data_IF_582618375191
#
_entry.id   IF_582618375191
#
_cell.length_a   1.000
_cell.length_b   1.000
_cell.length_c   1.000
_cell.angle_alpha   90.00
_cell.angle_beta   90.00
_cell.angle_gamma   90.00
#
_symmetry.space_group_name_H-M   'P 1'
#
loop_
_entity.id
_entity.type
_entity.pdbx_description
1 polymer ?
#
# COMPACT_ATOMS: atom_id res chain seq x y z
N UNK A 1 37.28 31.74 3.70
CA UNK A 1 37.16 31.50 5.26
C UNK A 1 36.03 32.09 6.05
N UNK A 2 35.63 32.05 6.90
CA UNK A 2 34.41 32.23 7.49
C UNK A 2 33.28 31.38 7.00
N UNK A 3 33.15 29.94 8.12
CA UNK A 3 31.95 29.02 8.39
C UNK A 3 31.00 30.51 9.31
N UNK A 4 29.73 30.04 9.03
CA UNK A 4 28.36 30.21 10.36
C UNK A 4 27.34 28.76 10.11
N UNK A 5 27.47 28.58 11.72
CA UNK A 5 26.87 27.17 12.18
C UNK A 5 25.94 27.88 13.12
N UNK A 6 24.67 27.55 13.16
CA UNK A 6 23.29 27.33 13.87
C UNK A 6 22.79 25.75 14.08
N UNK A 7 22.87 25.11 15.35
CA UNK A 7 22.36 25.05 16.34
C UNK A 7 20.85 25.19 16.46
N UNK A 8 20.22 23.77 16.68
CA UNK A 8 19.59 23.50 17.57
C UNK A 8 18.13 24.32 18.23
N UNK A 9 16.78 23.77 18.18
CA UNK A 9 15.89 24.25 18.58
C UNK A 9 14.21 23.11 18.68
N UNK A 10 14.72 22.27 19.69
CA UNK A 10 13.80 21.79 21.09
C UNK A 10 12.39 21.87 21.02
N UNK A 11 11.67 21.21 21.32
CA UNK A 11 10.39 21.12 21.96
C UNK A 11 8.95 21.50 21.63
N UNK A 12 7.63 20.24 21.08
CA UNK A 12 7.05 20.78 22.31
C UNK A 12 6.19 19.36 22.35
N UNK A 13 6.06 19.01 23.85
CA UNK A 13 5.87 17.89 24.80
C UNK A 13 4.22 18.07 24.67
N UNK A 14 3.33 17.11 24.47
CA UNK A 14 1.99 17.30 24.86
C UNK A 14 1.40 16.20 25.99
N UNK A 15 1.78 16.68 27.22
CA UNK A 15 1.16 15.37 28.11
C UNK A 15 -0.99 15.81 28.48
N UNK A 16 -1.36 14.49 28.40
CA UNK A 16 -3.06 14.45 28.95
C UNK A 16 -2.93 13.53 30.45
N UNK A 17 -2.72 14.02 31.50
CA UNK A 17 -2.86 13.06 32.33
C UNK A 17 -4.23 12.95 32.53
N UNK A 18 -5.32 11.94 32.75
CA UNK A 18 -6.66 11.76 33.11
C UNK A 18 -6.40 10.53 34.18
N UNK A 19 -7.44 10.67 35.26
CA UNK A 19 -6.76 10.05 36.03
C UNK A 19 -8.26 8.60 36.46
N UNK A 20 -7.92 7.24 36.38
CA UNK A 20 -8.93 6.61 37.41
C UNK A 20 -10.43 6.90 37.69
N UNK A 21 -11.26 5.62 37.36
CA UNK A 21 -12.14 5.29 38.26
C UNK A 21 -12.40 3.29 38.17
N UNK A 22 -12.20 2.74 38.84
CA UNK A 22 -12.37 1.58 39.02
C UNK A 22 -13.61 1.20 39.29
N UNK A 23 -14.37 0.39 38.79
CA UNK A 23 -15.44 0.04 38.60
C UNK A 23 -15.59 -1.58 38.78
N UNK A 24 -16.03 -1.90 40.51
CA UNK A 24 -16.20 -3.37 40.55
C UNK A 24 -17.24 -4.45 39.83
N UNK A 25 -16.64 -5.37 39.43
CA UNK A 25 -18.10 -6.15 38.93
C UNK A 25 -18.43 -7.59 39.50
N UNK A 26 -19.33 -7.51 40.26
CA UNK A 26 -19.78 -8.62 40.92
C UNK A 26 -19.74 -9.79 40.37
N UNK A 27 -18.97 -10.69 40.16
CA UNK A 27 -19.13 -12.25 39.39
C UNK A 27 -20.03 -12.53 39.88
N UNK A 28 -20.79 -13.02 39.42
CA UNK A 28 -22.02 -14.45 39.87
C UNK A 28 -21.47 -15.54 38.80
N UNK A 29 -20.82 -16.58 39.62
CA UNK A 29 -20.36 -17.85 38.67
C UNK A 29 -21.56 -18.92 38.72
N UNK A 30 -21.42 -19.43 37.38
CA UNK A 30 -21.96 -20.31 36.50
C UNK A 30 -21.55 -21.86 36.31
N UNK A 31 -21.29 -22.97 36.91
CA UNK A 31 -20.12 -23.79 36.77
C UNK A 31 -20.37 -23.87 35.19
N UNK A 32 -19.38 -24.80 35.14
CA UNK A 32 -18.49 -25.29 33.57
C UNK A 32 -19.02 -26.62 33.60
N UNK A 33 -18.80 -27.13 31.73
CA UNK A 33 -18.07 -27.92 31.14
C UNK A 33 -17.80 -27.94 29.58
N UNK A 34 -16.46 -28.48 29.36
CA UNK A 34 -16.07 -28.37 27.96
C UNK A 34 -14.88 -28.03 27.60
N UNK A 35 -13.91 -28.52 27.45
CA UNK A 35 -12.76 -28.47 26.67
C UNK A 35 -11.84 -27.08 26.65
N UNK A 36 -10.94 -27.00 27.97
CA UNK A 36 -9.95 -26.31 27.40
C UNK A 36 -8.54 -26.86 26.55
N UNK A 37 -8.60 -26.08 25.59
CA UNK A 37 -7.28 -26.18 24.11
C UNK A 37 -6.78 -24.69 25.00
N UNK A 38 -5.50 -24.91 25.79
CA UNK A 38 -5.47 -23.97 26.47
C UNK A 38 -3.82 -23.22 25.14
N UNK A 39 -4.40 -22.93 24.64
CA UNK A 39 -3.92 -21.49 23.73
C UNK A 39 -3.40 -20.14 24.85
N UNK A 40 -2.39 -19.65 24.74
CA UNK A 40 -2.05 -19.34 25.75
C UNK A 40 -2.75 -17.67 24.93
N UNK A 41 -3.55 -16.96 25.14
CA UNK A 41 -4.10 -15.92 24.42
C UNK A 41 -2.53 -14.99 23.89
N UNK A 42 -2.46 -14.71 22.75
CA UNK A 42 -1.49 -14.36 21.61
C UNK A 42 -0.81 -12.76 22.46
N UNK A 43 -0.15 -12.57 23.03
CA UNK A 43 0.26 -11.18 23.73
C UNK A 43 0.05 -9.88 22.42
N UNK A 44 -1.01 -8.68 22.91
CA UNK A 44 -0.90 -7.62 21.73
C UNK A 44 0.71 -7.20 21.51
N UNK A 45 0.75 -6.93 20.25
CA UNK A 45 2.22 -6.45 20.02
C UNK A 45 2.06 -5.28 20.32
N UNK A 46 3.57 -4.26 20.42
CA UNK A 46 3.73 -2.92 21.18
C UNK A 46 3.59 -2.18 19.65
N UNK A 47 2.90 -0.92 20.58
CA UNK A 47 2.25 0.04 19.55
C UNK A 47 3.73 0.16 17.98
N UNK A 48 4.66 0.43 18.87
CA UNK A 48 6.29 0.88 17.74
C UNK A 48 5.84 -0.72 16.65
N UNK A 49 6.22 -1.72 17.18
CA UNK A 49 6.19 -2.87 16.38
C UNK A 49 4.72 -2.26 15.01
N UNK A 50 3.49 -2.47 15.31
CA UNK A 50 2.32 -2.52 14.91
C UNK A 50 2.57 -1.28 13.78
N UNK A 51 3.13 0.05 14.09
CA UNK A 51 4.02 1.06 13.53
C UNK A 51 4.19 0.23 12.52
N UNK A 52 5.35 -0.02 12.80
CA UNK A 52 6.81 -0.53 11.81
C UNK A 52 5.84 -1.80 10.59
N UNK A 53 4.97 -2.40 10.96
CA UNK A 53 4.66 -3.27 10.12
C UNK A 53 3.37 -3.08 9.19
N UNK A 54 2.86 -1.69 9.57
CA UNK A 54 2.03 -0.87 8.79
C UNK A 54 3.05 0.02 7.97
N UNK A 55 4.42 0.25 8.28
CA UNK A 55 5.03 0.89 7.28
C UNK A 55 5.75 -0.15 6.14
N UNK A 56 6.20 -1.22 6.40
CA UNK A 56 5.96 -2.28 6.23
C UNK A 56 5.19 -2.64 4.65
N UNK A 57 4.21 -2.50 4.92
CA UNK A 57 2.85 -2.66 4.24
C UNK A 57 2.40 -1.62 3.50
N UNK A 58 3.00 -0.86 3.99
CA UNK A 58 2.60 0.91 2.60
C UNK A 58 4.06 0.23 1.49
N UNK A 59 5.19 0.10 2.35
CA UNK A 59 6.27 -0.34 1.25
C UNK A 59 6.03 -1.70 0.45
N UNK A 60 5.98 -2.13 0.31
CA UNK A 60 5.41 -3.40 -0.13
C UNK A 60 4.17 -3.40 -1.12
N UNK A 61 3.38 -2.50 -0.77
CA UNK A 61 2.25 -2.45 -1.28
C UNK A 61 3.01 -1.23 -2.84
N UNK A 62 3.23 -0.11 -2.57
CA UNK A 62 3.86 0.37 -3.43
C UNK A 62 4.94 0.05 -4.96
N UNK A 63 5.87 -1.22 -3.89
CA UNK A 63 6.24 -1.61 -4.42
C UNK A 63 5.65 -3.29 -5.46
N UNK A 64 4.70 -3.46 -5.10
CA UNK A 64 3.85 -4.56 -6.07
C UNK A 64 3.38 -3.35 -7.00
N UNK A 65 2.93 -2.16 -7.08
CA UNK A 65 2.07 -0.93 -7.55
C UNK A 65 3.39 -1.01 -8.86
N UNK A 66 4.28 -0.69 -8.25
CA UNK A 66 5.82 0.08 -9.35
C UNK A 66 6.17 -1.23 -9.90
N UNK A 67 6.20 -2.26 -9.50
CA UNK A 67 6.92 -2.65 -10.33
C UNK A 67 5.36 -3.98 -11.31
N UNK A 68 4.46 -3.77 -11.07
CA UNK A 68 3.67 -4.06 -12.12
C UNK A 68 3.59 -3.25 -13.22
N UNK A 69 3.75 -1.73 -13.18
CA UNK A 69 3.95 -1.00 -14.14
C UNK A 69 5.40 -0.81 -14.81
N UNK A 70 6.38 -1.04 -14.32
CA UNK A 70 7.71 -1.31 -14.93
C UNK A 70 7.95 -2.88 -15.72
N UNK A 71 6.41 -4.04 -15.24
CA UNK A 71 6.88 -4.81 -16.08
C UNK A 71 6.32 -4.66 -17.43
N UNK A 72 5.01 -3.83 -17.41
CA UNK A 72 4.35 -3.33 -18.71
C UNK A 72 5.31 -2.30 -19.74
N UNK A 73 6.20 -1.76 -18.81
CA UNK A 73 6.92 -1.20 -19.31
C UNK A 73 8.06 -1.83 -20.36
N UNK A 74 8.56 -2.79 -19.52
CA UNK A 74 9.70 -3.85 -20.18
C UNK A 74 9.53 -4.74 -21.78
N UNK A 75 8.18 -4.98 -21.06
CA UNK A 75 7.81 -6.18 -21.71
C UNK A 75 7.58 -4.94 -23.51
N UNK A 76 7.45 -4.18 -23.57
CA UNK A 76 7.15 -3.22 -24.88
C UNK A 76 7.83 -3.68 -26.00
N UNK A 77 7.33 -3.64 -26.82
CA UNK A 77 7.39 -3.98 -28.52
C UNK A 77 8.69 -2.59 -28.82
N UNK A 78 9.63 -3.37 -29.76
CA UNK A 78 10.72 -2.09 -30.06
C UNK A 78 10.36 -2.29 -31.74
N UNK A 79 10.57 -0.75 -32.77
CA UNK A 79 10.43 -0.22 -33.60
C UNK A 79 12.06 -1.31 -34.24
N UNK A 80 11.43 -1.97 -35.20
CA UNK A 80 12.84 -2.65 -36.49
C UNK A 80 13.03 -1.63 -36.96
N UNK A 81 14.45 -2.03 -37.80
CA UNK A 81 15.20 -1.22 -39.02
C UNK A 81 14.01 -1.00 -40.15
N UNK A 82 12.71 -2.23 -40.01
CA UNK A 82 12.55 -2.28 -41.27
C UNK A 82 10.74 -1.75 -41.25
N UNK A 83 10.28 -1.02 -40.23
CA UNK A 83 9.22 -0.70 -39.68
C UNK A 83 8.42 -1.67 -39.02
N UNK A 84 8.26 -2.79 -38.81
CA UNK A 84 7.67 -3.84 -37.63
C UNK A 84 7.52 -3.79 -36.06
N UNK A 85 7.15 -3.71 -35.74
CA UNK A 85 7.48 -3.67 -34.29
C UNK A 85 7.91 -5.22 -34.01
N UNK A 86 9.04 -5.64 -33.15
CA UNK A 86 9.70 -6.52 -33.36
C UNK A 86 9.09 -6.47 -31.59
N UNK A 87 9.70 -8.06 -31.32
CA UNK A 87 9.35 -8.58 -29.66
C UNK A 87 11.14 -8.07 -29.15
N UNK A 88 10.65 -7.02 -28.03
CA UNK A 88 12.04 -7.20 -27.26
C UNK A 88 12.39 -8.44 -26.37
N UNK A 89 13.00 -9.16 -26.78
CA UNK A 89 13.02 -10.89 -25.68
C UNK A 89 13.70 -10.40 -24.59
N UNK A 90 14.88 -9.46 -24.43
CA UNK A 90 15.37 -9.04 -23.18
C UNK A 90 14.48 -8.16 -22.59
N UNK A 91 13.49 -7.42 -23.20
CA UNK A 91 12.82 -6.48 -22.44
C UNK A 91 12.01 -7.72 -21.81
N UNK A 92 11.03 -8.81 -22.31
CA UNK A 92 10.44 -9.85 -22.06
C UNK A 92 10.41 -10.22 -20.89
N UNK A 93 12.22 -10.78 -20.58
CA UNK A 93 12.70 -11.29 -19.58
C UNK A 93 12.62 -10.24 -18.44
N UNK A 94 13.06 -8.96 -18.36
CA UNK A 94 13.09 -8.13 -17.62
C UNK A 94 11.62 -8.01 -16.76
N UNK A 95 10.64 -7.79 -18.17
CA UNK A 95 9.07 -7.76 -17.50
C UNK A 95 8.78 -8.71 -16.62
N UNK A 96 9.38 -10.09 -17.02
CA UNK A 96 9.07 -11.25 -16.00
C UNK A 96 9.65 -11.14 -14.63
N UNK A 97 10.73 -11.07 -15.06
CA UNK A 97 11.35 -10.68 -12.90
C UNK A 97 10.41 -9.57 -12.52
N UNK A 98 10.02 -8.18 -12.78
CA UNK A 98 9.50 -7.62 -12.35
C UNK A 98 8.00 -8.11 -12.44
N UNK A 99 7.66 -8.51 -12.75
CA UNK A 99 6.00 -9.45 -12.58
C UNK A 99 6.57 -10.57 -11.42
N UNK A 100 7.49 -11.31 -11.07
CA UNK A 100 7.75 -12.04 -10.31
C UNK A 100 7.74 -11.52 -8.77
N UNK A 101 8.28 -10.33 -8.74
CA UNK A 101 9.16 -9.87 -7.92
C UNK A 101 7.75 -9.20 -7.05
N UNK A 102 7.16 -8.23 -8.42
CA UNK A 102 5.66 -7.81 -7.72
C UNK A 102 4.73 -8.64 -6.99
N UNK A 103 4.63 -9.80 -7.51
CA UNK A 103 3.87 -11.01 -6.68
C UNK A 103 4.58 -11.56 -5.32
N UNK A 104 5.80 -11.60 -5.16
CA UNK A 104 6.58 -11.70 -3.78
C UNK A 104 5.93 -10.91 -3.37
N UNK A 105 6.27 -9.33 -3.29
CA UNK A 105 5.94 -8.26 -2.38
C UNK A 105 4.76 -8.49 -2.04
N UNK A 106 3.70 -8.31 -3.02
CA UNK A 106 1.89 -8.74 -2.31
C UNK A 106 1.95 -10.07 -1.77
N UNK A 107 2.00 -11.06 -2.57
CA UNK A 107 1.15 -12.70 -1.89
C UNK A 107 2.64 -12.56 -0.30
N UNK A 108 3.49 -12.63 -0.39
CA UNK A 108 4.28 -12.99 0.70
C UNK A 108 4.40 -11.58 1.57
N UNK A 109 5.35 -10.80 1.55
CA UNK A 109 6.13 -9.94 2.11
C UNK A 109 4.35 -9.07 2.86
N UNK A 110 3.78 -8.44 1.74
CA UNK A 110 2.81 -7.68 2.77
C UNK A 110 1.41 -8.69 3.15
N UNK A 111 1.46 -9.49 2.50
CA UNK A 111 0.44 -11.15 3.13
C UNK A 111 0.59 -11.22 4.90
N UNK A 112 1.87 -11.59 4.95
CA UNK A 112 2.64 -11.88 6.37
C UNK A 112 2.71 -10.29 7.55
N UNK A 113 3.10 -9.31 6.78
CA UNK A 113 2.61 -8.11 7.55
C UNK A 113 1.38 -7.75 8.05
N UNK A 114 0.58 -7.86 7.05
CA UNK A 114 -1.06 -7.61 7.58
C UNK A 114 -1.39 -9.13 8.35
N UNK A 115 -0.90 -9.88 7.93
CA UNK A 115 -1.54 -11.11 9.24
C UNK A 115 -0.84 -10.80 10.74
N UNK A 116 0.06 -10.41 10.44
CA UNK A 116 1.17 -9.84 11.89
C UNK A 116 0.30 -8.67 12.65
N UNK A 117 -0.18 -7.88 11.59
CA UNK A 117 -1.23 -6.48 12.15
C UNK A 117 -1.99 -6.70 12.76
N UNK A 118 -2.58 -7.65 12.00
CA UNK A 118 -4.00 -7.99 12.48
C UNK A 118 -5.00 -7.13 11.42
N UNK A 119 -4.13 -6.63 9.79
CA UNK A 119 -5.47 -5.74 9.55
C UNK A 119 -6.53 -6.60 8.79
N UNK A 120 -6.58 -7.70 8.51
CA UNK A 120 -8.05 -8.16 8.14
C UNK A 120 -8.88 -8.37 9.51
N UNK A 121 -10.17 -7.78 9.49
CA UNK A 121 -10.74 -8.55 10.53
C UNK A 121 -12.49 -9.18 9.68
N UNK A 122 -13.13 -9.05 10.59
CA UNK A 122 -14.59 -9.61 10.10
C UNK A 122 -14.75 -8.57 9.36
N UNK A 123 -16.20 -8.89 7.80
CA UNK A 123 -16.67 -8.22 6.95
C UNK A 123 -16.93 -6.85 7.07
N UNK A 124 -17.57 -6.88 8.13
CA UNK A 124 -18.83 -5.85 8.99
C UNK A 124 -17.51 -4.92 9.49
N UNK A 125 -16.33 -5.47 10.03
CA UNK A 125 -15.15 -4.25 10.52
C UNK A 125 -14.24 -3.87 9.76
N UNK A 126 -14.06 -4.75 8.13
CA UNK A 126 -13.34 -4.18 7.08
C UNK A 126 -14.51 -3.31 6.23
N UNK A 127 -15.39 -3.64 6.56
CA UNK A 127 -16.40 -2.38 5.77
C UNK A 127 -16.43 -0.64 6.37
N UNK A 128 -15.92 -1.16 7.66
CA UNK A 128 -15.86 -0.01 8.71
C UNK A 128 -14.67 0.53 8.61
N UNK A 129 -13.39 0.14 8.44
CA UNK A 129 -12.11 0.25 8.10
C UNK A 129 -12.14 1.24 7.03
N UNK A 130 -12.68 0.79 6.03
CA UNK A 130 -12.86 1.15 4.30
C UNK A 130 -13.78 2.51 4.10
N UNK A 131 -14.85 2.51 5.37
CA UNK A 131 -15.60 3.61 4.90
C UNK A 131 -15.03 4.92 5.47
N UNK A 132 -13.68 4.42 6.78
CA UNK A 132 -12.90 5.59 7.77
C UNK A 132 -12.16 6.41 6.78
N UNK A 133 -11.59 5.18 5.74
CA UNK A 133 -10.25 5.37 4.56
C UNK A 133 -10.78 6.15 3.63
N UNK A 134 -11.68 5.91 3.30
CA UNK A 134 -12.64 6.48 2.03
C UNK A 134 -13.30 8.05 2.46
N UNK A 135 -13.55 7.95 3.59
CA UNK A 135 -14.30 9.19 4.40
C UNK A 135 -12.74 10.59 4.15
N UNK A 136 -11.98 9.81 4.47
CA UNK A 136 -10.79 10.54 4.77
C UNK A 136 -10.05 11.39 3.83
N UNK A 137 -9.96 10.46 2.59
CA UNK A 137 -9.64 10.70 1.20
C UNK A 137 -10.48 11.14 0.48
N UNK A 138 -11.95 11.19 0.90
CA UNK A 138 -12.44 11.91 0.14
C UNK A 138 -12.72 13.41 0.08
N UNK A 139 -12.57 13.95 1.66
CA UNK A 139 -13.38 14.55 2.66
C UNK A 139 -11.81 15.76 2.73
N UNK A 140 -10.61 14.95 2.96
CA UNK A 140 -9.88 16.12 3.38
C UNK A 140 -8.32 15.85 2.46
N UNK A 141 -7.98 14.82 1.92
CA UNK A 141 -6.57 14.39 1.71
C UNK A 141 -6.90 15.10 -0.04
N UNK A 142 -7.54 14.25 -0.74
CA UNK A 142 -8.02 14.32 -2.20
C UNK A 142 -8.61 16.06 -2.07
N UNK A 143 -8.92 16.75 -1.75
CA UNK A 143 -9.83 18.15 -1.70
C UNK A 143 -8.54 18.81 -1.62
N UNK A 144 -7.61 18.52 -0.70
CA UNK A 144 -6.53 19.54 0.14
C UNK A 144 -5.49 19.64 -0.60
N UNK A 145 -5.03 18.58 -1.51
CA UNK A 145 -4.11 18.26 -2.76
C UNK A 145 -4.43 18.54 -3.99
N UNK A 146 -5.66 18.64 -4.49
CA UNK A 146 -6.37 19.14 -5.37
C UNK A 146 -5.88 20.90 -5.15
N UNK A 147 -6.69 21.38 -3.88
CA UNK A 147 -6.40 23.20 -3.97
C UNK A 147 -5.18 23.52 -4.01
N UNK A 148 -3.79 22.65 -3.34
CA UNK A 148 -2.57 22.97 -3.08
C UNK A 148 -2.01 22.79 -4.66
N UNK A 149 -2.60 21.92 -5.33
CA UNK A 149 -2.02 21.78 -6.53
C UNK A 149 -2.30 22.45 -7.52
N UNK A 150 -3.85 23.39 -7.27
CA UNK A 150 -4.09 24.69 -8.06
C UNK A 150 -3.38 25.79 -7.49
N UNK A 151 -2.97 26.07 -6.22
CA UNK A 151 -2.09 27.19 -5.68
C UNK A 151 -0.24 27.25 -6.28
N UNK A 152 -0.06 25.81 -6.79
CA UNK A 152 1.46 25.46 -6.98
C UNK A 152 1.04 25.64 -9.07
N UNK A 153 -0.01 25.47 -9.41
CA UNK A 153 -0.13 25.91 -10.65
C UNK A 153 -0.35 24.59 -11.35
N UNK A 154 0.16 23.42 -10.78
CA UNK A 154 0.50 21.86 -11.61
C UNK A 154 -1.41 21.99 -11.84
N UNK A 155 -2.17 22.43 -12.85
CA UNK A 155 -3.64 22.17 -12.79
C UNK A 155 -4.13 20.32 -13.18
N UNK A 156 -3.35 19.85 -13.78
CA UNK A 156 -3.44 18.29 -13.91
C UNK A 156 -3.71 18.10 -13.22
N UNK A 157 -2.58 18.09 -12.33
CA UNK A 157 -2.64 17.14 -10.87
C UNK A 157 -3.90 17.74 -10.00
N UNK A 158 -4.18 18.94 -9.74
CA UNK A 158 -5.81 19.29 -9.37
C UNK A 158 -6.72 18.85 -9.69
N UNK A 159 -6.43 18.40 -11.29
CA UNK A 159 -7.55 17.75 -11.58
C UNK A 159 -7.91 16.25 -11.42
N UNK A 160 -6.94 15.77 -11.51
CA UNK A 160 -6.92 14.04 -11.38
C UNK A 160 -6.96 14.03 -9.76
N UNK A 161 -6.77 14.63 -8.79
CA UNK A 161 -7.26 14.49 -7.43
C UNK A 161 -8.20 15.21 -7.12
N UNK A 162 -9.12 16.03 -8.11
CA UNK A 162 -10.32 15.60 -7.82
C UNK A 162 -11.52 15.24 -8.36
N UNK A 163 -11.21 14.59 -9.35
CA UNK A 163 -11.83 12.86 -10.30
C UNK A 163 -11.54 11.82 -8.86
N UNK A 164 -10.36 11.77 -8.22
CA UNK A 164 -9.97 10.69 -7.45
C UNK A 164 -11.13 11.02 -6.12
N UNK A 165 -11.07 12.46 -5.94
CA UNK A 165 -11.89 12.43 -4.06
C UNK A 165 -13.53 12.36 -4.77
N UNK A 166 -13.78 12.53 -5.89
CA UNK A 166 -15.31 12.02 -6.31
C UNK A 166 -15.80 10.37 -6.32
N UNK A 167 -14.22 9.61 -6.74
CA UNK A 167 -14.22 8.24 -6.83
C UNK A 167 -14.56 7.61 -5.40
N UNK A 168 -13.44 8.18 -4.49
CA UNK A 168 -13.99 7.75 -3.34
C UNK A 168 -14.63 8.28 -2.24
N UNK A 169 -15.33 8.96 -2.39
CA UNK A 169 -16.97 9.75 -2.30
C UNK A 169 -17.62 8.61 -2.62
N UNK A 170 -17.97 7.60 -4.02
CA UNK A 170 -18.64 6.57 -4.87
C UNK A 170 -18.29 5.58 -3.63
N UNK A 171 -16.92 5.09 -3.50
CA UNK A 171 -16.47 3.57 -3.18
C UNK A 171 -17.05 3.72 -1.57
N UNK A 172 -16.74 4.94 -0.77
CA UNK A 172 -17.28 5.08 0.99
C UNK A 172 -18.68 4.86 0.55
N UNK A 173 -19.77 5.16 -0.10
CA UNK A 173 -21.38 5.14 -0.38
C UNK A 173 -21.52 3.91 -0.74
N UNK A 174 -20.69 2.86 -1.26
CA UNK A 174 -20.90 1.64 -1.56
C UNK A 174 -20.90 0.49 -0.44
N UNK A 175 -19.97 1.42 0.18
CA UNK A 175 -19.49 -0.22 1.42
C UNK A 175 -20.60 0.63 2.85
N UNK A 176 -20.81 1.29 3.08
CA UNK A 176 -21.94 1.97 3.53
C UNK A 176 -23.20 1.33 2.89
N UNK A 177 -23.51 1.00 1.71
CA UNK A 177 -24.38 -0.23 1.61
C UNK A 177 -24.25 -1.11 2.43
N UNK A 178 -23.28 -1.42 1.73
CA UNK A 178 -22.72 -2.77 1.61
C UNK A 178 -23.09 -3.08 3.42
N UNK A 179 -22.26 -2.68 4.20
CA UNK A 179 -22.47 -2.59 5.52
C UNK A 179 -23.82 -2.89 6.26
N UNK A 180 -24.74 -1.76 5.76
CA UNK A 180 -26.39 -1.86 6.02
C UNK A 180 -26.77 -2.93 5.99
N UNK A 181 -26.21 -3.98 4.31
CA UNK A 181 -26.85 -5.36 3.87
C UNK A 181 -26.17 -5.96 5.20
N UNK A 182 -25.25 -6.46 5.38
CA UNK A 182 -24.78 -7.14 6.35
C UNK A 182 -25.28 -7.04 7.73
N UNK A 183 -25.38 -6.07 8.02
CA UNK A 183 -26.17 -5.81 9.68
C UNK A 183 -27.98 -5.68 9.69
N UNK A 184 -28.46 -5.29 8.69
CA UNK A 184 -29.71 -5.93 8.72
C UNK A 184 -30.28 -6.90 7.96
N UNK A 185 -29.60 -7.52 7.10
CA UNK A 185 -30.43 -8.64 6.53
C UNK A 185 -30.52 -8.08 4.87
N UNK A 186 -31.18 -6.32 4.94
CA UNK A 186 -31.91 -5.92 4.28
C UNK A 186 -31.13 -5.30 2.91
N UNK A 187 -31.66 -5.49 1.77
CA UNK A 187 -30.93 -4.77 0.55
C UNK A 187 -29.91 -5.49 -0.46
N UNK A 188 -29.45 -5.19 -1.49
CA UNK A 188 -28.28 -5.52 -2.19
C UNK A 188 -27.06 -5.15 -2.09
N UNK A 189 -25.94 -5.75 -2.10
CA UNK A 189 -24.46 -5.20 -1.98
C UNK A 189 -24.55 -4.86 -3.26
N UNK A 190 -23.85 -3.26 -3.63
CA UNK A 190 -23.14 -2.83 -4.72
C UNK A 190 -22.80 -3.41 -5.58
N UNK A 191 -22.64 -2.99 -6.92
CA UNK A 191 -22.13 -3.95 -7.56
C UNK A 191 -20.63 -3.56 -8.06
N UNK A 192 -19.52 -4.32 -8.20
CA UNK A 192 -17.92 -3.44 -8.06
C UNK A 192 -18.00 -2.88 -9.23
N UNK A 193 -17.28 -1.59 -8.95
CA UNK A 193 -17.15 -0.58 -9.85
C UNK A 193 -16.14 -1.05 -10.85
N UNK A 194 -15.95 -0.55 -11.89
CA UNK A 194 -15.40 -1.06 -12.77
C UNK A 194 -14.02 0.27 -13.20
N UNK A 195 -12.64 -0.09 -13.19
CA UNK A 195 -11.69 0.98 -13.44
C UNK A 195 -11.76 1.30 -14.71
N UNK A 196 -11.50 2.54 -15.17
CA UNK A 196 -10.68 3.21 -16.19
C UNK A 196 -9.33 3.15 -16.25
N UNK A 197 -9.17 2.00 -16.68
CA UNK A 197 -7.34 1.80 -17.35
C UNK A 197 -6.83 2.85 -17.55
N UNK A 198 -5.74 3.46 -17.09
CA UNK A 198 -4.98 4.44 -17.10
C UNK A 198 -3.72 3.91 -17.90
N UNK A 199 -3.26 3.96 -19.36
CA UNK A 199 -2.10 3.75 -20.06
C UNK A 199 -0.82 4.38 -19.00
N UNK A 200 0.40 3.75 -18.97
CA UNK A 200 1.84 4.36 -17.76
C UNK A 200 2.14 4.45 -19.07
N UNK A 201 2.85 5.37 -20.06
CA UNK A 201 4.15 5.54 -20.59
C UNK A 201 5.44 5.98 -19.76
N UNK A 202 6.61 5.72 -20.05
CA UNK A 202 7.81 6.07 -19.68
C UNK A 202 8.09 7.62 -20.30
N UNK A 203 8.56 8.50 -18.73
CA UNK A 203 8.09 10.16 -19.38
C UNK A 203 8.51 10.31 -18.07
N UNK A 204 9.22 11.90 -18.21
CA UNK A 204 9.39 12.46 -17.17
C UNK A 204 8.28 13.05 -16.59
N UNK A 205 8.16 13.73 -15.30
CA UNK A 205 6.93 14.14 -14.22
C UNK A 205 6.63 15.33 -14.94
N UNK A 206 5.41 15.36 -14.56
CA UNK A 206 4.43 16.34 -15.53
C UNK A 206 3.50 17.48 -14.80
N UNK A 207 4.47 17.40 -13.18
CA UNK A 207 4.50 18.31 -12.45
C UNK A 207 5.71 19.29 -11.70
N UNK A 208 5.62 20.31 -11.64
CA UNK A 208 6.49 20.73 -11.45
C UNK A 208 7.00 21.39 -9.98
N UNK A 209 6.16 21.72 -9.24
CA UNK A 209 6.16 22.16 -7.66
C UNK A 209 6.48 20.80 -6.63
N UNK A 210 7.28 21.30 -5.68
CA UNK A 210 7.59 20.39 -5.19
C UNK A 210 6.55 19.77 -4.22
N UNK A 211 5.84 20.60 -3.73
CA UNK A 211 4.59 20.28 -2.82
C UNK A 211 3.66 19.24 -4.01
N UNK A 212 3.20 19.66 -5.11
CA UNK A 212 2.79 18.98 -5.84
C UNK A 212 3.20 17.44 -5.93
N UNK A 213 4.46 17.34 -6.18
CA UNK A 213 4.98 15.68 -6.40
C UNK A 213 4.85 15.02 -4.80
N UNK A 214 5.48 15.72 -3.67
CA UNK A 214 5.35 15.12 -2.77
C UNK A 214 3.76 14.88 -2.38
N UNK A 215 3.12 15.41 -2.73
CA UNK A 215 1.08 14.98 -2.72
C UNK A 215 1.16 13.73 -3.40
N UNK A 216 1.90 13.70 -4.94
CA UNK A 216 1.73 12.60 -5.53
C UNK A 216 2.20 11.24 -5.09
N UNK A 217 3.64 11.51 -4.37
CA UNK A 217 3.56 10.70 -3.67
C UNK A 217 3.10 10.04 -2.70
N UNK A 218 2.27 10.45 -1.60
CA UNK A 218 2.15 10.39 -0.72
C UNK A 218 0.74 9.97 -1.28
N UNK A 219 -0.12 10.22 -2.22
CA UNK A 219 -1.15 9.51 -2.16
C UNK A 219 -0.67 8.14 -3.47
N UNK A 220 0.39 7.92 -4.22
CA UNK A 220 0.50 6.91 -4.61
C UNK A 220 0.75 5.47 -3.72
N UNK A 221 1.30 6.24 -2.55
CA UNK A 221 1.62 5.03 -1.50
C UNK A 221 0.24 4.91 -0.85
N UNK A 222 -0.49 5.85 -0.87
CA UNK A 222 -1.73 5.00 -0.22
C UNK A 222 -3.08 4.60 -1.08
N UNK A 223 -2.70 4.70 -2.54
CA UNK A 223 -3.58 4.20 -3.80
C UNK A 223 -2.91 2.66 -3.57
N UNK A 224 -2.21 2.36 -3.63
CA UNK A 224 -1.31 1.21 -3.63
C UNK A 224 -1.32 -0.19 -2.15
N UNK A 225 -1.32 0.96 -0.70
CA UNK A 225 -1.72 0.30 0.19
C UNK A 225 -3.54 -0.06 0.10
N UNK A 226 -4.26 0.89 -0.53
CA UNK A 226 -5.67 0.86 -0.44
C UNK A 226 -6.14 -0.56 -1.51
N UNK A 227 -5.18 -0.63 -2.49
CA UNK A 227 -5.60 -1.75 -3.35
C UNK A 227 -5.01 -2.72 -2.57
N UNK A 228 -3.99 -2.96 -2.30
CA UNK A 228 -3.40 -4.29 -1.63
C UNK A 228 -4.13 -5.00 0.40
N UNK A 229 -4.91 -3.99 0.51
CA UNK A 229 -6.03 -4.09 2.25
C UNK A 229 -7.29 -4.72 1.04
N UNK A 230 -8.07 -4.05 -0.20
CA UNK A 230 -9.23 -4.34 -0.56
C UNK A 230 -9.04 -6.01 -1.06
N UNK A 231 -7.79 -5.86 -1.44
CA UNK A 231 -7.66 -7.51 -2.41
C UNK A 231 -7.60 -8.62 -0.70
N UNK A 232 -7.03 -8.49 -0.08
CA UNK A 232 -6.97 -9.08 1.38
C UNK A 232 -8.58 -9.15 1.82
N UNK A 233 -9.45 -8.08 1.85
CA UNK A 233 -10.24 -7.95 2.37
C UNK A 233 -11.46 -8.67 1.39
N UNK A 234 -11.49 -8.98 0.16
CA UNK A 234 -11.75 -9.23 -0.55
C UNK A 234 -11.57 -11.00 -0.75
N UNK A 235 -10.52 -11.74 -0.26
CA UNK A 235 -9.93 -12.51 -0.23
C UNK A 235 -10.74 -13.54 1.09
N UNK A 236 -10.66 -12.64 2.32
CA UNK A 236 -11.82 -12.59 3.86
C UNK A 236 -13.00 -13.23 3.41
N UNK A 237 -13.90 -11.95 2.72
CA UNK A 237 -15.53 -12.18 2.40
C UNK A 237 -16.02 -13.18 1.42
N UNK A 238 -14.47 -13.72 0.20
CA UNK A 238 -14.78 -15.24 -0.24
C UNK A 238 -14.50 -16.31 0.57
N UNK A 239 -13.48 -16.30 1.49
CA UNK A 239 -13.45 -17.27 2.42
C UNK A 239 -14.62 -17.64 3.47
N UNK A 240 -14.96 -16.25 3.43
CA UNK A 240 -16.85 -16.31 4.41
C UNK A 240 -17.95 -16.50 3.87
N UNK A 241 -18.08 -16.67 2.61
CA UNK A 241 -18.93 -17.37 1.75
C UNK A 241 -20.01 -15.68 0.87
N UNK A 242 -19.14 -14.45 1.20
CA UNK A 242 -20.14 -13.63 0.91
C UNK A 242 -18.85 -12.57 -0.59
N UNK A 243 -19.33 -13.39 -1.36
CA UNK A 243 -18.95 -13.53 -3.03
C UNK A 243 -19.59 -11.96 -3.37
N UNK A 244 -20.54 -11.56 -3.19
CA UNK A 244 -21.03 -10.18 -3.82
C UNK A 244 -19.73 -9.29 -3.03
N UNK A 245 -19.59 -9.17 -1.66
CA UNK A 245 -19.23 -8.48 -1.12
C UNK A 245 -17.17 -8.56 -1.87
N UNK A 246 -17.11 -9.70 -2.05
CA UNK A 246 -15.34 -10.29 -2.51
C UNK A 246 -15.18 -9.50 -3.76
N UNK A 247 -16.35 -9.48 -4.64
CA UNK A 247 -16.01 -8.70 -5.46
C UNK A 247 -16.17 -6.91 -5.93
N UNK A 248 -17.32 -6.54 -4.71
CA UNK A 248 -16.91 -5.05 -4.45
C UNK A 248 -15.68 -5.02 -4.13
N UNK A 249 -15.04 -5.07 -3.32
CA UNK A 249 -13.69 -5.16 -2.76
C UNK A 249 -12.96 -5.38 -3.89
N UNK A 250 -12.72 -6.48 -5.19
CA UNK A 250 -12.02 -6.37 -6.04
C UNK A 250 -12.17 -5.26 -7.13
N UNK A 251 -13.10 -5.20 -7.48
CA UNK A 251 -13.66 -3.71 -8.33
C UNK A 251 -13.04 -2.47 -7.91
N UNK A 252 -12.78 -2.35 -6.35
CA UNK A 252 -12.32 -1.01 -5.80
C UNK A 252 -11.06 -1.28 -5.77
N UNK A 253 -10.52 -2.22 -5.21
CA UNK A 253 -9.03 -2.70 -5.61
C UNK A 253 -8.39 -1.80 -6.84
N UNK A 254 -8.97 -2.71 -8.29
CA UNK A 254 -8.81 -2.21 -9.33
C UNK A 254 -8.86 -1.21 -10.12
N UNK A 255 -9.72 0.20 -9.35
CA UNK A 255 -10.06 1.49 -9.21
C UNK A 255 -8.54 1.87 -8.88
N UNK A 256 -8.38 1.92 -7.51
CA UNK A 256 -7.19 2.38 -7.16
C UNK A 256 -5.82 1.96 -7.82
N UNK A 257 -5.71 0.67 -8.43
CA UNK A 257 -4.20 0.23 -9.20
C UNK A 257 -3.94 1.07 -10.30
N UNK A 258 -5.33 0.67 -10.95
CA UNK A 258 -5.39 0.85 -12.31
C UNK A 258 -5.83 2.26 -13.10
N UNK A 259 -6.28 3.14 -12.47
CA UNK A 259 -7.30 4.18 -12.55
C UNK A 259 -6.35 5.23 -11.96
N UNK A 260 -6.74 5.34 -10.24
CA UNK A 260 -5.69 6.49 -9.60
C UNK A 260 -4.28 6.59 -9.27
N UNK A 261 -4.01 5.07 -8.67
CA UNK A 261 -2.33 4.85 -9.02
C UNK A 261 -1.91 5.22 -10.24
N UNK A 262 -1.99 4.57 -11.42
CA UNK A 262 -2.03 4.86 -12.61
C UNK A 262 -1.77 5.58 -13.17
N UNK A 263 -2.99 7.14 -12.83
CA UNK A 263 -2.74 8.36 -13.21
C UNK A 263 -1.99 9.29 -12.26
N UNK A 264 -2.07 9.03 -11.27
CA UNK A 264 -1.12 9.51 -10.16
C UNK A 264 0.91 9.63 -10.82
N UNK A 265 0.92 8.01 -11.42
CA UNK A 265 2.16 7.73 -11.72
C UNK A 265 2.87 8.51 -13.27
N UNK A 266 1.31 8.88 -13.86
CA UNK A 266 1.71 9.48 -15.32
C UNK A 266 2.17 10.67 -14.81
N UNK A 267 1.45 11.58 -13.64
CA UNK A 267 1.65 12.61 -13.67
C UNK A 267 3.52 13.14 -12.64
N UNK A 268 4.15 12.19 -11.73
CA UNK A 268 4.91 12.15 -10.95
C UNK A 268 5.94 11.40 -11.81
N UNK A 269 5.71 10.74 -13.57
CA UNK A 269 6.61 10.56 -14.25
C UNK A 269 7.45 9.12 -13.42
N UNK A 270 6.90 8.36 -12.65
CA UNK A 270 7.14 7.29 -11.85
C UNK A 270 7.97 6.35 -12.80
N UNK A 271 7.01 6.13 -14.16
CA UNK A 271 7.93 4.65 -15.59
C UNK A 271 8.84 5.54 -16.17
N UNK A 272 10.07 5.09 -16.22
CA UNK A 272 10.90 5.70 -17.04
C UNK A 272 11.69 4.15 -18.04
N UNK A 273 12.87 4.55 -18.26
CA UNK A 273 13.16 3.70 -19.15
C UNK A 273 13.70 1.99 -18.34
N UNK A 274 13.49 0.95 -18.74
CA UNK A 274 13.74 -0.02 -18.58
C UNK A 274 14.97 -0.30 -17.87
N UNK A 275 16.08 0.56 -18.52
CA UNK A 275 17.46 0.72 -17.35
C UNK A 275 17.28 1.85 -16.02
N UNK A 276 16.46 2.50 -16.10
CA UNK A 276 16.43 3.66 -15.14
C UNK A 276 15.49 2.95 -14.08
N UNK A 277 13.84 2.14 -14.65
CA UNK A 277 13.50 1.67 -13.33
C UNK A 277 13.97 0.25 -12.71
N UNK A 278 14.91 -0.39 -13.48
CA UNK A 278 16.25 -1.39 -12.93
C UNK A 278 16.90 -1.04 -11.67
N UNK A 279 17.26 0.82 -12.00
CA UNK A 279 18.69 1.36 -11.14
C UNK A 279 17.23 1.88 -10.04
N UNK A 280 16.15 2.47 -10.31
CA UNK A 280 15.13 2.63 -8.69
C UNK A 280 15.05 1.08 -8.21
N UNK A 281 14.77 0.19 -8.77
CA UNK A 281 14.34 -1.04 -8.10
C UNK A 281 15.44 -1.16 -7.03
N UNK A 282 16.60 -1.70 -7.84
CA UNK A 282 18.09 -1.97 -7.19
C UNK A 282 18.32 -1.23 -6.16
N UNK A 283 18.01 0.39 -5.79
CA UNK A 283 18.49 1.18 -4.96
C UNK A 283 17.53 1.59 -3.37
N UNK A 284 16.00 1.04 -3.83
CA UNK A 284 14.71 0.72 -3.15
C UNK A 284 15.31 -0.55 -2.04
N UNK A 285 15.30 -1.50 -2.81
CA UNK A 285 15.79 -2.78 -2.41
C UNK A 285 16.83 -3.15 -1.34
N UNK A 286 17.98 -1.99 -2.05
CA UNK A 286 19.46 -2.14 -1.01
C UNK A 286 18.77 -0.97 0.22
N UNK A 287 18.05 -0.72 0.21
CA UNK A 287 17.66 0.45 0.84
C UNK A 287 17.20 -0.14 2.34
N UNK A 288 16.04 -1.18 2.00
CA UNK A 288 14.86 -1.89 2.51
C UNK A 288 16.16 -2.89 3.42
N UNK A 289 17.13 -3.69 2.92
CA UNK A 289 17.94 -4.54 3.00
C UNK A 289 18.96 -3.92 4.20
N UNK A 290 19.43 -2.44 4.05
CA UNK A 290 20.86 -2.30 4.40
C UNK A 290 20.01 -1.52 5.82
N UNK A 291 18.80 -0.63 5.72
CA UNK A 291 18.42 0.58 6.95
C UNK A 291 16.70 -0.31 7.27
N UNK A 292 15.84 -0.65 6.47
CA UNK A 292 14.74 -0.55 6.50
C UNK A 292 13.86 -1.18 7.72
N UNK A 293 14.28 -2.82 7.69
CA UNK A 293 13.95 -3.99 7.75
C UNK A 293 14.87 -4.29 9.03
N UNK A 294 16.13 -4.22 9.14
CA UNK A 294 17.12 -4.50 10.10
C UNK A 294 16.97 -3.76 11.32
N UNK A 295 16.42 -2.09 11.22
CA UNK A 295 16.13 -1.47 12.61
C UNK A 295 14.65 -1.73 12.30
N UNK A 296 13.82 -2.06 12.16
CA UNK A 296 12.56 -3.02 12.24
C UNK A 296 12.30 -3.48 13.09
N UNK A 297 13.16 -4.64 12.43
CA UNK A 297 13.62 -6.28 13.10
C UNK A 297 14.59 -5.67 14.88
N UNK A 298 15.16 -4.95 14.98
CA UNK A 298 16.07 -4.45 16.16
C UNK A 298 14.77 -4.03 17.12
N UNK A 299 14.09 -3.38 16.88
CA UNK A 299 13.19 -2.61 17.48
C UNK A 299 12.14 -3.73 17.74
N UNK A 300 11.27 -4.17 17.22
CA UNK A 300 10.41 -5.56 17.60
C UNK A 300 10.96 -6.59 18.62
N UNK A 301 12.39 -7.24 17.88
CA UNK A 301 13.30 -7.91 19.11
C UNK A 301 13.42 -7.12 20.77
N UNK A 302 14.27 -5.83 20.72
CA UNK A 302 13.61 -4.97 21.98
C UNK A 302 12.49 -5.03 22.30
N UNK A 303 11.19 -4.89 22.06
CA UNK A 303 10.18 -5.49 23.10
C UNK A 303 9.60 -6.80 22.73
N UNK A 304 10.51 -7.80 22.21
CA UNK A 304 9.88 -9.38 22.47
C UNK A 304 8.60 -9.75 21.31
N UNK A 305 8.58 -8.83 20.55
CA UNK A 305 7.58 -9.12 19.90
C UNK A 305 8.14 -9.89 17.96
N UNK A 306 8.65 -11.55 18.97
CA UNK A 306 9.59 -12.17 17.73
C UNK A 306 9.65 -12.93 16.67
N UNK A 307 7.69 -12.76 16.51
CA UNK A 307 7.13 -13.18 14.97
C UNK A 307 7.58 -12.06 13.99
N UNK A 308 7.75 -10.78 14.90
CA UNK A 308 7.25 -9.42 13.90
C UNK A 308 9.32 -9.23 13.23
N UNK A 309 9.62 -9.65 14.54
CA UNK A 309 10.97 -9.32 14.15
C UNK A 309 11.81 -10.45 13.72
N UNK A 310 11.30 -12.18 13.29
CA UNK A 310 11.69 -12.91 12.47
C UNK A 310 10.99 -12.68 11.08
N UNK A 311 9.52 -11.54 10.93
CA UNK A 311 9.83 -11.65 9.19
C UNK A 311 10.27 -10.67 8.87
N UNK A 312 10.59 -9.68 9.02
CA UNK A 312 11.35 -8.41 8.92
C UNK A 312 13.00 -8.97 8.72
N UNK A 313 13.49 -9.93 9.48
CA UNK A 313 14.73 -10.47 9.09
C UNK A 313 14.43 -11.10 7.21
N UNK A 314 13.57 -11.83 7.45
CA UNK A 314 13.40 -12.65 6.22
C UNK A 314 13.27 -12.11 5.10
N UNK A 315 12.03 -10.74 5.18
CA UNK A 315 12.21 -10.02 4.18
C UNK A 315 13.00 -9.07 3.79
N UNK A 316 14.16 -8.95 4.61
CA UNK A 316 15.31 -7.89 4.13
C UNK A 316 16.21 -9.33 3.42
N UNK A 317 16.17 -10.60 3.54
CA UNK A 317 16.94 -11.76 3.11
C UNK A 317 16.49 -11.83 1.41
N UNK A 318 14.64 -11.62 1.48
CA UNK A 318 13.98 -11.95 0.26
C UNK A 318 14.56 -10.58 -1.02
N UNK A 319 14.15 -9.08 -0.36
CA UNK A 319 15.03 -8.30 -1.02
C UNK A 319 16.38 -7.84 -1.34
N UNK A 320 17.34 -8.87 -0.89
CA UNK A 320 18.62 -8.75 -1.21
C UNK A 320 19.02 -9.89 -2.35
N UNK A 321 17.92 -11.12 -2.41
CA UNK A 321 17.76 -11.38 -3.88
C UNK A 321 17.33 -11.04 -4.51
N UNK A 322 15.69 -9.60 -4.50
CA UNK A 322 15.23 -9.27 -5.62
C UNK A 322 16.67 -8.05 -5.74
N UNK A 323 17.51 -7.23 -4.99
CA UNK A 323 18.14 -6.33 -5.40
C UNK A 323 19.13 -7.32 -6.23
N UNK A 324 19.95 -8.68 -6.11
CA UNK A 324 20.55 -9.07 -6.84
C UNK A 324 20.04 -9.75 -8.05
N UNK A 325 19.01 -10.31 -8.39
CA UNK A 325 18.47 -10.03 -9.81
C UNK A 325 18.04 -9.55 -10.60
N UNK A 326 17.80 -7.88 -10.11
CA UNK A 326 17.47 -6.89 -10.75
C UNK A 326 19.13 -6.40 -11.57
N UNK A 327 19.59 -6.37 -10.64
CA UNK A 327 21.48 -6.13 -10.48
C UNK A 327 21.95 -7.12 -11.74
N UNK A 328 21.69 -8.28 -11.77
CA UNK A 328 22.25 -9.17 -13.12
C UNK A 328 21.42 -8.88 -14.36
N UNK A 329 19.68 -8.93 -14.24
CA UNK A 329 18.58 -7.79 -15.43
C UNK A 329 19.45 -7.25 -15.92
N UNK A 330 20.07 -6.09 -15.20
CA UNK A 330 20.87 -4.65 -15.72
C UNK A 330 22.17 -4.73 -16.26
N UNK A 331 22.65 -5.87 -15.80
CA UNK A 331 24.14 -5.82 -16.58
C UNK A 331 23.88 -6.89 -17.70
N UNK A 332 22.95 -7.08 -18.08
CA UNK A 332 22.61 -8.00 -19.59
C UNK A 332 22.29 -6.90 -20.00
N UNK A 333 21.52 -6.01 -20.18
CA UNK A 333 20.86 -4.97 -20.82
C UNK A 333 22.12 -3.90 -21.30
N UNK A 334 23.27 -3.96 -21.14
CA UNK A 334 24.85 -4.00 -21.74
C UNK A 334 24.78 -4.19 -23.20
#
# INVERSE_FOLDING_TARGET
MFRHSMRTLLVSLCALTAASQAATAVVLAVPADQARTTSTPARALRTQTLSDLTTAMKGEAYAYASYSLFAVQADGRTWSSGGKLAINKAGQAVGALFRSTAQTELNEHLREAAALAGAVGTNAANLRQSINGESYEHQVMYRGFAEQARKDGDLKAADLFTEIAADEGRHRNAYRTALTVLTTGRGTIPAPPMAKTVPVPAGLPKVKAARTKANLDTAMHGEALANAKYLLYAAHARQTGNAALARLFEGTAGVELHEHFAGEAVLAGLVRTTKTNLRTAITGERGEVTTVYPGFAKRATAVGDSAAARYFRNTAADEATHAAAFQQALNQLR
#
